data_IF_345106674337
#
_entry.id   IF_345106674337
#
_cell.length_a   1.000
_cell.length_b   1.000
_cell.length_c   1.000
_cell.angle_alpha   90.00
_cell.angle_beta   90.00
_cell.angle_gamma   90.00
#
_symmetry.space_group_name_H-M   'P 1'
#
loop_
_entity.id
_entity.type
_entity.pdbx_description
1 polymer ?
#
# COMPACT_ATOMS: atom_id res chain seq x y z
N UNK A 1 -24.20 -20.90 35.67
CA UNK A 1 -23.70 -20.13 34.72
C UNK A 1 -25.17 -19.62 33.70
N UNK A 2 -25.56 -18.63 33.76
CA UNK A 2 -26.68 -18.63 33.15
C UNK A 2 -26.77 -18.49 31.50
N UNK A 3 -26.95 -18.62 30.41
CA UNK A 3 -26.99 -18.90 29.22
C UNK A 3 -26.47 -17.39 28.64
N UNK A 4 -27.35 -16.29 29.12
CA UNK A 4 -27.03 -14.93 29.00
C UNK A 4 -25.14 -14.59 29.65
N UNK A 5 -24.96 -15.05 30.85
CA UNK A 5 -23.20 -14.79 31.37
C UNK A 5 -22.56 -16.13 30.63
N UNK A 6 -22.84 -16.95 29.76
CA UNK A 6 -21.99 -17.44 29.14
C UNK A 6 -21.64 -16.79 27.59
N UNK A 7 -22.70 -16.11 27.20
CA UNK A 7 -22.57 -15.68 25.97
C UNK A 7 -21.66 -14.55 26.16
N UNK A 8 -22.23 -13.61 27.11
CA UNK A 8 -21.18 -12.49 27.78
C UNK A 8 -19.74 -12.65 28.17
N UNK A 9 -19.49 -14.16 28.57
CA UNK A 9 -18.01 -14.15 28.94
C UNK A 9 -17.77 -14.63 27.48
N UNK A 10 -18.30 -15.27 26.84
CA UNK A 10 -17.67 -15.74 25.44
C UNK A 10 -17.03 -14.50 24.46
N UNK A 11 -18.34 -13.35 24.52
CA UNK A 11 -17.76 -12.27 24.01
C UNK A 11 -16.73 -11.53 24.30
N UNK A 12 -16.55 -11.20 26.13
CA UNK A 12 -15.66 -10.73 26.40
C UNK A 12 -13.91 -11.26 26.03
N UNK A 13 -14.52 -12.81 26.10
CA UNK A 13 -13.35 -13.53 25.97
C UNK A 13 -12.28 -12.92 24.58
N UNK A 14 -13.50 -13.28 23.04
CA UNK A 14 -12.65 -12.85 22.37
C UNK A 14 -12.12 -11.45 21.80
N UNK A 15 -13.26 -10.19 22.55
CA UNK A 15 -12.84 -8.96 22.56
C UNK A 15 -11.95 -9.17 23.03
N UNK A 16 -11.18 -9.20 23.92
CA UNK A 16 -9.74 -9.30 24.81
C UNK A 16 -8.74 -9.77 23.95
N UNK A 17 -8.64 -11.32 23.40
CA UNK A 17 -8.24 -12.13 22.27
C UNK A 17 -7.57 -10.72 21.00
N UNK A 18 -8.87 -10.71 20.83
CA UNK A 18 -8.68 -9.48 19.40
C UNK A 18 -7.74 -8.46 19.77
N UNK A 19 -8.16 -7.70 21.05
CA UNK A 19 -7.46 -6.36 21.14
C UNK A 19 -6.14 -6.73 22.15
N UNK A 20 -6.05 -7.33 22.32
CA UNK A 20 -4.30 -7.88 22.63
C UNK A 20 -3.75 -8.53 20.98
N UNK A 21 -4.66 -9.00 20.16
CA UNK A 21 -3.69 -9.12 18.91
C UNK A 21 -3.66 -7.84 17.85
N UNK A 22 -4.51 -6.76 18.47
CA UNK A 22 -4.59 -5.75 17.84
C UNK A 22 -3.70 -4.62 18.09
N UNK A 23 -3.04 -4.99 19.49
CA UNK A 23 -2.21 -4.02 20.45
C UNK A 23 -1.11 -4.48 20.35
N UNK A 24 -0.32 -5.87 20.20
CA UNK A 24 0.80 -6.29 20.40
C UNK A 24 1.26 -6.97 19.22
N UNK A 25 0.68 -7.36 18.15
CA UNK A 25 0.83 -7.94 16.62
C UNK A 25 0.81 -7.08 16.14
N UNK A 26 0.13 -6.20 15.57
CA UNK A 26 -0.11 -5.07 14.52
C UNK A 26 0.61 -4.16 15.18
N UNK A 27 0.51 -3.71 16.34
CA UNK A 27 1.12 -2.46 16.68
C UNK A 27 2.72 -2.47 15.90
N UNK A 28 2.94 -3.45 16.43
CA UNK A 28 4.76 -4.00 16.17
C UNK A 28 5.24 -3.82 14.96
N UNK A 29 4.08 -4.32 13.86
CA UNK A 29 4.20 -4.33 12.31
C UNK A 29 3.57 -3.31 12.03
N UNK A 30 3.37 -2.25 12.90
CA UNK A 30 2.96 -0.83 12.23
C UNK A 30 3.95 -0.09 12.55
N UNK A 31 4.48 -0.15 13.80
CA UNK A 31 5.78 0.89 13.87
C UNK A 31 6.68 0.57 13.26
N UNK A 32 7.63 -0.51 13.17
CA UNK A 32 8.27 -1.21 11.98
C UNK A 32 8.33 -0.70 10.51
N UNK A 33 6.71 -1.03 9.99
CA UNK A 33 6.57 -0.16 9.36
C UNK A 33 6.58 1.57 9.13
N UNK A 34 6.56 2.29 10.13
CA UNK A 34 6.76 3.48 9.96
C UNK A 34 8.21 4.24 10.22
N UNK A 35 8.70 2.90 10.75
CA UNK A 35 10.47 3.07 11.12
C UNK A 35 11.02 2.81 9.37
N UNK A 36 10.44 2.10 8.71
CA UNK A 36 10.86 1.68 7.13
C UNK A 36 10.78 2.55 5.94
N UNK A 37 9.43 3.36 6.33
CA UNK A 37 8.72 3.96 5.54
C UNK A 37 9.46 4.55 4.49
N UNK A 38 10.12 6.15 4.89
CA UNK A 38 11.23 6.54 4.47
C UNK A 38 12.30 6.00 3.98
N UNK A 39 13.03 4.61 4.27
CA UNK A 39 13.60 3.76 3.37
C UNK A 39 12.87 3.23 1.68
N UNK A 40 11.39 3.02 2.16
CA UNK A 40 10.92 2.13 1.10
C UNK A 40 10.80 3.32 -0.35
N UNK A 41 10.39 4.94 0.54
CA UNK A 41 10.23 6.19 -0.58
C UNK A 41 11.58 6.37 -1.36
N UNK A 42 12.30 6.33 -0.33
CA UNK A 42 13.81 6.34 -0.86
C UNK A 42 14.30 5.71 -1.59
N UNK A 43 14.02 4.33 -1.68
CA UNK A 43 14.29 3.11 -2.43
C UNK A 43 13.72 3.43 -4.27
N UNK A 44 12.23 3.83 -3.80
CA UNK A 44 11.24 3.78 -5.14
C UNK A 44 11.54 5.04 -6.01
N UNK A 45 12.13 6.19 -5.08
CA UNK A 45 12.75 7.43 -5.67
C UNK A 45 14.08 7.29 -6.21
N UNK A 46 14.88 6.88 -5.81
CA UNK A 46 16.00 6.10 -6.54
C UNK A 46 15.96 5.33 -7.67
N UNK A 47 14.55 4.39 -7.91
CA UNK A 47 14.25 3.37 -8.60
C UNK A 47 13.89 4.12 -9.89
N UNK A 48 13.05 5.25 -9.66
CA UNK A 48 12.73 6.19 -10.51
C UNK A 48 13.62 6.99 -11.10
N UNK A 49 14.82 7.87 -10.52
CA UNK A 49 16.09 8.57 -10.60
C UNK A 49 16.54 7.73 -11.64
N UNK A 50 17.34 6.06 -11.36
CA UNK A 50 17.31 5.21 -12.16
C UNK A 50 17.05 5.50 -13.47
N UNK A 51 15.90 4.80 -13.29
CA UNK A 51 14.97 5.04 -14.76
C UNK A 51 15.12 6.36 -15.55
N UNK A 52 14.57 7.14 -14.91
CA UNK A 52 14.74 8.69 -15.76
C UNK A 52 16.34 8.50 -16.54
N UNK A 53 17.68 8.12 -15.63
CA UNK A 53 18.74 8.28 -16.15
C UNK A 53 19.10 7.64 -17.35
N UNK A 54 18.21 6.08 -17.35
CA UNK A 54 18.35 5.26 -18.23
C UNK A 54 17.87 5.41 -19.20
N UNK A 55 16.81 6.35 -19.35
CA UNK A 55 16.26 7.13 -20.47
C UNK A 55 17.07 8.08 -21.12
N UNK A 56 17.47 8.86 -20.01
CA UNK A 56 18.09 10.11 -20.97
C UNK A 56 19.50 9.90 -21.32
N UNK A 57 20.51 9.03 -20.52
CA UNK A 57 21.66 8.56 -20.70
C UNK A 57 21.60 7.36 -22.22
N UNK A 58 20.50 7.10 -22.40
CA UNK A 58 20.61 5.78 -23.24
C UNK A 58 21.26 6.55 -24.58
N UNK A 59 21.92 5.81 -25.61
CA UNK A 59 23.09 6.49 -26.52
C UNK A 59 21.79 6.82 -27.77
N UNK A 60 20.68 5.54 -27.91
CA UNK A 60 19.63 6.04 -28.37
C UNK A 60 18.80 7.44 -28.75
N UNK A 61 18.71 8.33 -27.66
CA UNK A 61 18.38 9.22 -27.66
C UNK A 61 19.15 10.40 -27.36
N UNK A 62 20.57 10.15 -27.56
CA UNK A 62 21.54 11.27 -27.92
C UNK A 62 22.01 11.13 -29.53
N UNK A 63 21.96 9.83 -29.65
CA UNK A 63 21.80 9.94 -31.24
C UNK A 63 20.75 9.57 -32.21
N UNK A 64 19.23 10.36 -31.75
CA UNK A 64 18.00 10.36 -32.27
C UNK A 64 18.17 11.84 -32.47
N UNK A 65 19.00 12.35 -30.82
CA UNK A 65 19.00 13.80 -30.74
C UNK A 65 19.93 14.62 -32.17
N UNK A 66 21.00 13.88 -32.13
CA UNK A 66 21.96 14.19 -33.70
C UNK A 66 21.68 13.56 -34.65
N UNK A 67 21.23 12.78 -34.79
CA UNK A 67 20.33 12.87 -36.23
C UNK A 67 19.28 13.36 -36.80
N UNK A 68 18.79 13.91 -35.87
CA UNK A 68 17.62 15.00 -36.28
C UNK A 68 17.89 16.28 -36.11
N UNK A 69 18.90 16.94 -35.56
CA UNK A 69 19.72 18.04 -35.86
C UNK A 69 20.58 17.60 -37.31
N UNK A 70 21.35 16.74 -37.63
CA UNK A 70 21.88 16.57 -39.18
C UNK A 70 20.84 16.04 -40.10
N UNK A 71 19.68 15.49 -39.92
CA UNK A 71 18.30 15.48 -40.72
C UNK A 71 17.79 16.58 -40.85
N UNK A 72 17.39 17.59 -40.26
CA UNK A 72 17.32 18.93 -40.68
C UNK A 72 17.94 19.76 -41.12
N UNK A 73 18.73 19.60 -41.49
CA UNK A 73 20.24 20.54 -41.57
C UNK A 73 20.47 19.58 -43.28
N UNK A 74 20.28 18.78 -43.75
CA UNK A 74 20.96 18.05 -45.07
C UNK A 74 20.05 17.85 -45.99
N UNK A 75 18.77 17.78 -46.37
CA UNK A 75 18.01 17.56 -47.35
C UNK A 75 16.32 17.00 -47.40
N UNK A 76 15.07 17.04 -47.91
CA UNK A 76 13.42 17.15 -47.88
C UNK A 76 13.33 15.70 -48.31
N UNK A 77 13.60 14.46 -47.81
CA UNK A 77 13.22 13.36 -48.05
C UNK A 77 13.03 12.61 -46.74
N UNK A 78 11.59 12.94 -46.40
CA UNK A 78 10.77 12.59 -44.86
C UNK A 78 10.76 10.73 -45.10
N UNK A 79 10.46 10.29 -46.19
CA UNK A 79 10.11 9.08 -45.80
C UNK A 79 11.14 7.99 -45.68
N UNK A 80 12.50 8.00 -45.43
CA UNK A 80 13.74 7.28 -45.34
C UNK A 80 13.74 7.37 -43.59
N UNK A 81 13.65 8.24 -43.36
CA UNK A 81 13.85 8.83 -41.77
C UNK A 81 12.60 8.51 -41.05
N UNK A 82 11.46 8.23 -41.59
CA UNK A 82 9.88 8.05 -40.74
C UNK A 82 10.00 6.62 -40.19
N UNK A 83 10.21 5.47 -40.87
CA UNK A 83 10.14 4.24 -40.33
C UNK A 83 11.49 3.78 -39.17
N UNK A 84 12.51 4.83 -38.74
CA UNK A 84 13.52 4.55 -38.19
C UNK A 84 13.29 5.51 -37.10
N UNK A 85 13.08 6.05 -37.32
CA UNK A 85 12.59 7.36 -36.33
C UNK A 85 11.18 7.00 -35.64
N UNK A 86 10.41 6.19 -35.65
CA UNK A 86 9.09 5.51 -35.32
C UNK A 86 9.34 4.73 -34.38
N UNK A 87 10.35 3.70 -34.86
CA UNK A 87 11.15 2.53 -34.33
C UNK A 87 11.79 2.90 -32.93
N UNK A 88 12.40 4.32 -33.25
CA UNK A 88 13.31 4.86 -31.97
C UNK A 88 11.90 5.51 -31.04
N UNK A 89 10.90 5.99 -31.52
CA UNK A 89 10.10 6.45 -30.63
C UNK A 89 9.39 5.92 -29.91
N UNK A 90 8.95 4.60 -30.81
CA UNK A 90 8.30 3.66 -30.10
C UNK A 90 9.10 2.80 -29.21
N UNK A 91 10.59 2.74 -28.65
CA UNK A 91 11.40 2.32 -27.70
C UNK A 91 11.25 3.97 -26.88
N UNK A 92 11.45 4.59 -26.82
CA UNK A 92 10.99 5.81 -25.97
C UNK A 92 10.01 5.71 -25.79
N UNK A 93 9.34 5.66 -26.14
CA UNK A 93 8.06 5.97 -25.45
C UNK A 93 7.50 4.46 -24.98
N UNK A 94 8.53 3.63 -24.51
CA UNK A 94 8.38 2.05 -23.93
C UNK A 94 9.36 2.44 -22.78
N UNK A 95 10.28 3.54 -22.51
CA UNK A 95 10.74 3.52 -21.93
C UNK A 95 10.63 4.62 -20.65
N UNK A 96 9.64 5.94 -21.23
CA UNK A 96 8.72 6.40 -20.70
C UNK A 96 7.87 6.14 -19.76
N UNK A 97 7.11 4.90 -20.27
CA UNK A 97 5.96 4.21 -19.82
C UNK A 97 6.38 3.50 -18.36
N UNK A 98 7.58 2.68 -18.63
CA UNK A 98 8.42 2.35 -17.59
C UNK A 98 8.46 3.11 -16.72
N UNK A 99 8.90 4.03 -17.06
CA UNK A 99 9.30 5.72 -16.03
C UNK A 99 8.16 5.75 -15.08
N UNK A 100 6.77 6.04 -15.78
CA UNK A 100 5.52 6.46 -15.48
C UNK A 100 5.14 5.52 -13.99
N UNK A 101 5.40 4.18 -15.20
CA UNK A 101 4.67 2.75 -14.14
C UNK A 101 5.64 2.64 -12.65
N UNK A 102 6.67 3.36 -13.12
CA UNK A 102 7.17 3.47 -11.43
C UNK A 102 7.37 4.56 -10.65
N UNK A 103 6.61 5.80 -11.21
CA UNK A 103 7.03 6.67 -10.24
C UNK A 103 5.34 6.51 -9.84
N UNK A 104 4.00 5.73 -10.64
CA UNK A 104 2.82 4.94 -9.89
C UNK A 104 2.79 3.85 -8.56
N UNK A 105 4.23 3.32 -8.38
CA UNK A 105 4.43 2.70 -7.38
C UNK A 105 4.66 3.62 -5.83
N UNK A 106 5.02 4.63 -5.90
CA UNK A 106 5.07 5.65 -4.73
C UNK A 106 3.94 5.69 -4.72
N UNK A 107 2.60 5.99 -5.42
CA UNK A 107 1.49 6.34 -4.98
C UNK A 107 0.64 5.59 -4.93
N UNK A 108 0.87 4.52 -4.93
CA UNK A 108 0.07 3.27 -5.05
C UNK A 108 0.36 2.44 -3.60
N UNK A 109 2.08 2.44 -2.58
CA UNK A 109 2.62 2.16 -1.97
C UNK A 109 2.60 3.32 -0.70
N UNK A 110 2.00 4.80 -1.01
CA UNK A 110 1.54 5.42 -0.12
C UNK A 110 0.15 5.30 0.04
N UNK A 111 -1.11 5.04 -1.23
CA UNK A 111 -2.37 4.94 -0.69
C UNK A 111 -2.22 3.14 0.09
N UNK A 112 -1.93 2.06 0.55
CA UNK A 112 -1.51 0.88 1.00
C UNK A 112 -1.30 1.44 2.23
N UNK A 113 -0.37 2.28 2.40
CA UNK A 113 0.39 2.75 3.91
C UNK A 113 -0.81 3.78 4.01
N UNK A 114 -1.28 4.57 4.00
CA UNK A 114 -2.87 5.34 4.69
C UNK A 114 -3.49 4.29 5.04
N UNK A 115 -4.04 3.19 4.08
CA UNK A 115 -5.76 2.47 4.13
C UNK A 115 -4.54 1.69 5.39
N UNK A 116 -3.68 1.08 5.53
CA UNK A 116 -2.78 0.16 7.18
C UNK A 116 -3.20 1.31 8.16
N UNK A 117 -2.98 2.46 8.30
CA UNK A 117 -3.21 3.60 9.32
C UNK A 117 -4.60 3.72 9.47
N UNK A 118 -5.74 3.90 8.57
CA UNK A 118 -7.34 3.91 8.48
C UNK A 118 -7.67 2.58 9.43
N UNK A 119 -7.19 1.65 9.04
CA UNK A 119 -8.17 0.59 9.09
C UNK A 119 -7.45 -0.17 10.33
N UNK A 120 -6.19 0.19 10.85
CA UNK A 120 -5.81 -0.28 12.26
C UNK A 120 -6.46 0.79 13.59
N UNK A 121 -6.28 2.39 13.02
CA UNK A 121 -7.00 3.17 13.71
C UNK A 121 -8.28 2.96 13.91
N UNK A 122 -9.05 2.68 12.77
CA UNK A 122 -10.07 2.26 13.16
C UNK A 122 -11.00 0.81 13.92
N UNK A 123 -9.71 -0.21 13.74
CA UNK A 123 -9.92 -1.21 14.15
C UNK A 123 -9.75 -1.10 16.02
N UNK A 124 -8.98 -0.47 16.28
CA UNK A 124 -8.82 -0.01 17.79
C UNK A 124 -10.27 0.50 18.34
N UNK A 125 -10.61 1.42 17.24
CA UNK A 125 -11.87 2.66 18.19
C UNK A 125 -12.97 1.49 18.10
N UNK A 126 -13.54 0.69 17.26
CA UNK A 126 -14.56 -0.22 17.49
C UNK A 126 -14.77 -1.19 18.34
N UNK A 127 -13.13 -1.98 18.67
CA UNK A 127 -12.90 -2.69 19.91
C UNK A 127 -13.00 -1.58 21.01
N UNK A 128 -13.09 -0.92 21.24
CA UNK A 128 -12.94 -0.01 22.38
C UNK A 128 -14.53 0.16 22.54
N UNK A 129 -14.94 0.47 21.88
CA UNK A 129 -17.20 0.70 21.42
C UNK A 129 -17.33 -0.86 22.04
N UNK A 130 -16.87 -2.32 21.21
CA UNK A 130 -17.43 -3.16 21.57
C UNK A 130 -17.30 -3.35 23.09
N UNK A 131 -15.80 -3.19 23.27
CA UNK A 131 -15.57 -3.33 25.06
C UNK A 131 -16.88 -2.43 26.32
N UNK A 132 -16.95 -1.53 25.79
CA UNK A 132 -17.60 -0.92 26.21
C UNK A 132 -19.34 -1.13 25.97
N UNK A 133 -19.83 -0.90 25.22
CA UNK A 133 -20.86 -2.05 25.09
C UNK A 133 -21.42 -3.20 25.71
N UNK A 134 -20.10 -4.26 26.02
CA UNK A 134 -20.26 -5.41 26.80
C UNK A 134 -20.18 -4.87 28.45
N UNK A 135 -19.57 -4.05 28.51
CA UNK A 135 -19.97 -3.50 30.14
C UNK A 135 -21.40 -3.20 29.70
N UNK A 136 -21.98 -2.59 29.06
CA UNK A 136 -22.98 -1.79 29.61
C UNK A 136 -24.16 -3.26 30.20
N UNK A 137 -24.11 -4.42 29.15
CA UNK A 137 -24.58 -5.80 29.63
C UNK A 137 -25.08 -6.10 31.10
N UNK A 138 -24.07 -5.48 31.45
CA UNK A 138 -24.19 -6.17 33.39
C UNK A 138 -24.40 -4.98 34.02
N UNK A 139 -25.08 -4.13 33.28
CA UNK A 139 -25.54 -2.52 34.26
C UNK A 139 -26.96 -1.88 33.63
N UNK A 140 -27.45 -2.28 32.42
CA UNK A 140 -28.73 -2.15 31.99
C UNK A 140 -29.34 -3.03 31.62
N UNK A 141 -31.00 -2.53 31.52
CA UNK A 141 -32.04 -3.71 31.27
C UNK A 141 -32.05 -4.42 30.08
N UNK A 142 -31.47 -3.17 29.11
CA UNK A 142 -31.47 -3.71 27.44
C UNK A 142 -30.08 -5.01 27.19
N UNK A 143 -30.04 -5.71 28.18
CA UNK A 143 -28.78 -6.64 28.25
C UNK A 143 -28.49 -7.44 26.72
N UNK A 144 -29.44 -7.87 26.16
CA UNK A 144 -29.44 -8.68 24.58
C UNK A 144 -29.02 -7.74 23.96
N UNK A 145 -29.76 -6.06 23.66
CA UNK A 145 -29.23 -5.36 22.91
C UNK A 145 -27.80 -4.99 22.82
N UNK A 146 -27.38 -4.71 23.59
CA UNK A 146 -25.82 -4.14 24.32
C UNK A 146 -24.72 -5.20 23.74
N UNK A 147 -25.10 -6.76 23.99
CA UNK A 147 -24.65 -7.24 24.18
C UNK A 147 -24.34 -8.13 22.00
N UNK A 148 -25.64 -7.49 21.74
CA UNK A 148 -25.38 -7.62 19.79
C UNK A 148 -24.71 -6.42 19.55
N UNK A 149 -24.75 -5.14 20.25
CA UNK A 149 -23.98 -3.95 19.40
C UNK A 149 -22.83 -4.46 19.58
N UNK A 150 -22.34 -4.93 20.73
CA UNK A 150 -21.19 -5.44 21.16
C UNK A 150 -20.62 -6.25 20.26
N UNK A 151 -20.93 -7.75 19.94
CA UNK A 151 -20.77 -8.70 18.72
C UNK A 151 -21.09 -7.46 17.25
N UNK A 152 -21.61 -6.98 17.01
CA UNK A 152 -21.41 -6.45 15.56
C UNK A 152 -19.87 -5.54 15.71
N UNK A 153 -19.76 -4.64 16.20
CA UNK A 153 -18.93 -4.06 16.52
C UNK A 153 -17.58 -5.12 16.68
N UNK A 154 -17.21 -5.93 17.27
CA UNK A 154 -16.53 -6.70 17.28
C UNK A 154 -15.92 -7.47 16.12
N UNK A 155 -17.04 -8.11 15.14
CA UNK A 155 -17.01 -8.19 14.00
C UNK A 155 -16.28 -7.35 13.32
N UNK A 156 -16.85 -5.97 13.04
CA UNK A 156 -16.13 -5.44 11.88
C UNK A 156 -14.62 -4.68 12.57
N UNK A 157 -14.19 -4.86 13.57
CA UNK A 157 -12.77 -4.33 14.59
C UNK A 157 -12.00 -5.79 13.78
N UNK A 158 -12.59 -7.05 14.05
CA UNK A 158 -11.61 -7.72 13.21
C UNK A 158 -11.71 -7.86 12.03
N UNK A 159 -12.91 -7.75 11.05
CA UNK A 159 -13.01 -7.16 9.61
C UNK A 159 -11.48 -6.66 9.28
N UNK A 160 -11.32 -5.09 10.49
CA UNK A 160 -10.48 -4.28 9.68
C UNK A 160 -9.35 -4.99 9.92
N UNK A 161 -8.90 -5.75 11.34
CA UNK A 161 -7.67 -6.25 11.33
C UNK A 161 -7.36 -6.95 10.37
N UNK A 162 -8.02 -8.01 9.90
CA UNK A 162 -7.59 -8.94 8.46
C UNK A 162 -7.07 -7.65 7.07
N UNK A 163 -8.14 -6.48 7.02
CA UNK A 163 -7.61 -5.21 5.78
C UNK A 163 -6.73 -4.83 6.45
N UNK A 164 -5.93 -4.94 7.47
CA UNK A 164 -4.40 -4.07 8.29
C UNK A 164 -3.54 -4.75 7.70
N UNK A 165 -3.52 -6.19 7.82
CA UNK A 165 -2.56 -7.37 7.50
C UNK A 165 -2.52 -7.39 5.82
N UNK A 166 -3.80 -7.70 5.23
CA UNK A 166 -3.52 -7.61 3.81
C UNK A 166 -2.64 -6.23 3.38
N UNK A 167 -2.83 -5.37 3.51
CA UNK A 167 -2.04 -3.82 3.47
C UNK A 167 -0.65 -4.08 3.70
N UNK A 168 -0.58 -4.44 4.91
CA UNK A 168 0.67 -4.74 5.19
C UNK A 168 1.24 -5.53 4.04
N UNK A 169 0.72 -6.82 4.36
CA UNK A 169 1.66 -7.88 3.06
C UNK A 169 1.61 -7.30 1.54
N UNK A 170 0.92 -6.68 1.17
CA UNK A 170 0.94 -6.13 -0.49
C UNK A 170 2.10 -4.68 -0.08
N UNK A 171 2.54 -4.13 1.04
CA UNK A 171 3.83 -3.29 1.12
C UNK A 171 5.17 -4.16 1.36
N UNK A 172 4.70 -5.37 2.26
CA UNK A 172 6.15 -6.17 2.04
C UNK A 172 6.05 -6.64 0.39
N UNK A 173 5.25 -7.41 0.01
CA UNK A 173 5.83 -7.57 -1.43
C UNK A 173 6.01 -6.63 -2.11
N UNK A 174 5.85 -4.99 -2.66
CA UNK A 174 6.42 -4.49 -3.31
C UNK A 174 7.89 -4.04 -2.65
N UNK A 175 8.09 -4.25 -1.24
CA UNK A 175 9.38 -3.81 -0.61
C UNK A 175 10.27 -4.98 -1.22
N UNK A 176 9.90 -6.26 -0.83
CA UNK A 176 10.59 -7.12 -1.46
C UNK A 176 11.12 -7.10 -2.84
N UNK A 177 10.02 -6.82 -4.00
CA UNK A 177 10.39 -6.63 -4.90
C UNK A 177 11.49 -5.33 -5.73
N UNK A 178 11.26 -4.34 -4.83
CA UNK A 178 11.91 -3.03 -4.77
C UNK A 178 13.70 -3.12 -4.33
N UNK A 179 13.82 -4.15 -3.35
CA UNK A 179 15.19 -4.79 -2.84
C UNK A 179 15.69 -5.36 -4.23
N UNK A 180 14.96 -6.33 -4.85
CA UNK A 180 15.77 -6.95 -5.42
C UNK A 180 16.20 -6.54 -6.71
N UNK A 181 15.10 -5.18 -7.63
CA UNK A 181 15.92 -4.11 -8.01
C UNK A 181 17.16 -3.84 -7.96
N UNK A 182 17.38 -2.90 -6.58
CA UNK A 182 18.45 -2.17 -6.14
C UNK A 182 19.57 -3.38 -6.20
N UNK A 183 19.82 -4.38 -6.11
CA UNK A 183 20.67 -5.32 -5.63
C UNK A 183 20.81 -5.95 -7.33
N UNK A 184 20.63 -5.35 -8.12
CA UNK A 184 20.80 -5.94 -9.75
C UNK A 184 21.68 -4.85 -10.66
#
# INVERSE_FOLDING_TARGET
>A
MNIMELLAFTVALVSALNGLFQYIVLNSKIKNLEKEWPRIKSLSSLLSFKKFLDVVSAEEAQDLLEELMVGLRTQPTLDLMSSFVEERLTNLKGNLKALLDTLNIVDVVNTFYSKVKHYYSNGIILNIIALTSLVLVLVQQLSLLFLGLSLGFEIDSILFLFYTIYYIEKIEKVKNTLKKYVNS
#
